data_IF_769216833680
#
_entry.id   IF_769216833680
#
_cell.length_a   1.000
_cell.length_b   1.000
_cell.length_c   1.000
_cell.angle_alpha   90.00
_cell.angle_beta   90.00
_cell.angle_gamma   90.00
#
_symmetry.space_group_name_H-M   'P 1'
#
loop_
_entity.id
_entity.type
_entity.pdbx_description
1 polymer ?
#
# COMPACT_ATOMS: atom_id res chain seq x y z
N UNK A 1 -31.60 25.35 5.77
CA UNK A 1 -30.22 25.38 4.87
C UNK A 1 -29.20 25.29 5.84
N UNK A 2 -28.47 24.06 6.18
CA UNK A 2 -27.15 23.84 7.50
C UNK A 2 -26.08 24.14 6.87
N UNK A 3 -25.60 25.12 7.54
CA UNK A 3 -24.24 25.96 6.82
C UNK A 3 -23.16 24.94 7.57
N UNK A 4 -22.84 23.66 6.96
CA UNK A 4 -21.55 22.91 7.39
C UNK A 4 -20.47 23.66 7.24
N UNK A 5 -19.91 25.02 8.13
CA UNK A 5 -18.58 24.67 8.00
C UNK A 5 -17.53 23.21 7.99
N UNK A 6 -16.71 23.80 7.16
CA UNK A 6 -16.06 22.33 6.91
C UNK A 6 -14.88 21.86 7.92
N UNK A 7 -15.31 20.89 8.91
CA UNK A 7 -14.38 20.82 10.01
C UNK A 7 -12.89 20.11 9.06
N UNK A 8 -12.16 20.47 9.50
CA UNK A 8 -11.02 19.99 9.34
C UNK A 8 -9.96 19.21 10.21
N UNK A 9 -9.74 17.66 9.75
CA UNK A 9 -9.47 17.01 10.78
C UNK A 9 -7.67 16.87 10.64
N UNK A 10 -6.97 16.62 11.56
CA UNK A 10 -6.10 17.08 11.56
C UNK A 10 -5.06 16.17 12.74
N UNK A 11 -3.93 14.94 12.37
CA UNK A 11 -4.02 13.85 12.95
C UNK A 11 -2.31 14.09 13.16
N UNK A 12 -1.93 13.87 14.70
CA UNK A 12 -0.70 14.36 14.78
C UNK A 12 0.04 13.07 15.28
N UNK A 13 0.48 12.55 15.24
CA UNK A 13 1.52 11.14 15.40
C UNK A 13 2.44 11.32 16.80
N UNK A 14 1.39 10.91 18.18
CA UNK A 14 2.37 11.00 19.04
C UNK A 14 3.78 10.07 19.28
N UNK A 15 3.61 8.83 18.55
CA UNK A 15 4.97 7.75 18.82
C UNK A 15 5.42 7.83 17.27
N UNK A 16 6.31 7.26 16.76
CA UNK A 16 7.01 7.13 16.11
C UNK A 16 7.06 5.88 15.14
N UNK A 17 6.30 5.13 16.27
CA UNK A 17 5.53 4.09 15.55
C UNK A 17 4.16 4.78 14.80
N UNK A 18 3.40 5.12 15.19
CA UNK A 18 2.48 6.41 14.44
C UNK A 18 2.88 6.78 13.77
N UNK A 19 3.94 7.46 13.18
CA UNK A 19 4.46 8.38 12.52
C UNK A 19 4.86 7.52 11.25
N UNK A 20 5.74 6.34 11.35
CA UNK A 20 5.42 5.22 10.39
C UNK A 20 3.97 4.69 10.11
N UNK A 21 2.78 3.90 10.40
CA UNK A 21 1.83 3.90 9.85
C UNK A 21 1.16 4.94 9.08
N UNK A 22 0.60 6.21 9.75
CA UNK A 22 0.23 7.17 8.59
C UNK A 22 1.14 7.51 7.33
N UNK A 23 2.20 6.77 8.03
CA UNK A 23 3.40 7.93 6.32
C UNK A 23 3.00 6.37 5.10
N UNK A 24 2.75 4.84 5.71
CA UNK A 24 2.35 3.77 4.91
C UNK A 24 1.04 4.25 4.26
N UNK A 25 0.05 4.72 5.24
CA UNK A 25 -1.05 4.48 4.99
C UNK A 25 -1.52 5.87 3.71
N UNK A 26 -0.85 7.13 3.95
CA UNK A 26 -0.85 7.82 3.12
C UNK A 26 -0.28 7.50 1.80
N UNK A 27 1.24 6.69 1.74
CA UNK A 27 1.42 6.35 0.46
C UNK A 27 1.03 5.35 -0.41
N UNK A 28 0.20 4.31 0.68
CA UNK A 28 -0.72 3.73 -0.06
C UNK A 28 -2.06 4.32 -0.83
N UNK A 29 -2.89 5.10 -0.02
CA UNK A 29 -3.78 5.64 -0.36
C UNK A 29 -3.33 6.41 -1.86
N UNK A 30 -2.02 7.12 -2.04
CA UNK A 30 -1.31 7.62 -3.26
C UNK A 30 -1.72 6.81 -4.01
N UNK A 31 -1.06 5.61 -4.12
CA UNK A 31 -0.89 4.42 -5.13
C UNK A 31 -2.18 4.27 -5.67
N UNK A 32 -2.98 4.03 -4.64
CA UNK A 32 -5.06 3.96 -5.15
C UNK A 32 -5.11 4.73 -5.60
N UNK A 33 -4.48 5.83 -5.66
CA UNK A 33 -5.07 7.00 -6.51
C UNK A 33 -4.84 7.53 -7.81
N UNK A 34 -3.53 6.91 -8.19
CA UNK A 34 -3.23 7.03 -9.54
C UNK A 34 -3.42 5.48 -10.33
N UNK A 35 -4.95 5.50 -10.38
CA UNK A 35 -4.78 3.89 -10.88
C UNK A 35 -4.85 4.04 -12.75
N UNK A 36 -4.98 5.24 -12.94
CA UNK A 36 -5.33 5.45 -13.84
C UNK A 36 -3.65 6.05 -14.50
N UNK A 37 -2.47 5.76 -15.15
CA UNK A 37 -1.31 5.82 -15.56
C UNK A 37 -1.40 6.38 -17.11
N UNK A 38 -1.93 7.71 -16.74
CA UNK A 38 -2.53 8.46 -17.99
C UNK A 38 -1.36 9.28 -18.80
N UNK A 39 -0.51 10.27 -17.49
CA UNK A 39 0.73 10.84 -18.00
C UNK A 39 2.07 10.27 -17.73
N UNK A 40 2.96 10.48 -17.93
CA UNK A 40 4.57 10.08 -17.65
C UNK A 40 4.20 10.73 -16.19
N UNK A 41 3.92 12.14 -15.98
CA UNK A 41 4.46 12.60 -14.87
C UNK A 41 3.70 11.75 -13.34
N UNK A 42 2.12 11.30 -14.47
CA UNK A 42 1.97 10.18 -13.23
C UNK A 42 2.07 9.28 -13.05
N UNK A 43 2.86 8.89 -13.59
CA UNK A 43 3.88 7.24 -13.68
C UNK A 43 5.09 7.74 -12.77
N UNK A 44 5.95 9.08 -13.10
CA UNK A 44 6.90 8.83 -12.14
C UNK A 44 6.58 8.88 -11.06
N UNK A 45 5.33 9.79 -10.60
CA UNK A 45 5.18 10.37 -9.27
C UNK A 45 4.42 8.66 -8.51
N UNK A 46 3.80 7.84 -9.53
CA UNK A 46 3.64 6.68 -9.13
C UNK A 46 5.02 5.59 -8.90
N UNK A 47 6.21 5.71 -9.39
CA UNK A 47 7.17 4.76 -9.02
C UNK A 47 8.19 5.43 -7.51
N UNK A 48 7.81 6.95 -7.77
CA UNK A 48 8.37 7.58 -6.27
C UNK A 48 7.65 7.01 -5.03
N UNK A 49 6.50 7.39 -5.14
CA UNK A 49 5.53 6.54 -4.13
C UNK A 49 5.81 5.36 -3.72
N UNK A 50 6.10 4.13 -4.72
CA UNK A 50 6.55 3.10 -4.68
C UNK A 50 8.04 2.71 -4.23
N UNK A 51 8.58 3.45 -4.06
CA UNK A 51 9.91 3.74 -3.98
C UNK A 51 9.87 4.03 -2.60
N UNK A 52 9.34 5.21 -2.31
CA UNK A 52 9.11 5.47 -1.12
C UNK A 52 8.52 4.49 0.45
N UNK A 53 7.65 3.55 -0.10
CA UNK A 53 6.83 2.49 0.77
C UNK A 53 7.66 1.44 0.70
N UNK A 54 8.96 1.62 -0.42
CA UNK A 54 9.89 0.14 -0.07
C UNK A 54 10.61 0.76 1.15
N UNK A 55 11.10 1.52 0.81
CA UNK A 55 11.88 2.26 1.87
C UNK A 55 11.78 2.32 3.48
N UNK A 56 10.55 2.50 3.31
CA UNK A 56 9.97 2.43 5.16
C UNK A 56 9.68 1.40 5.11
N UNK A 57 9.27 0.09 4.22
CA UNK A 57 9.20 -1.17 4.47
C UNK A 57 10.91 -1.88 4.98
N UNK A 58 11.66 -1.25 4.64
CA UNK A 58 13.13 -1.55 4.96
C UNK A 58 13.46 -1.60 5.92
N UNK A 59 13.30 -0.14 6.53
CA UNK A 59 14.13 0.49 7.57
C UNK A 59 13.44 -0.05 8.76
N UNK A 60 12.17 -0.43 8.80
CA UNK A 60 11.62 -0.60 9.94
C UNK A 60 10.86 -2.26 10.16
N UNK A 61 11.07 -2.40 11.40
CA UNK A 61 10.40 -4.03 11.80
C UNK A 61 8.90 -3.69 11.26
N UNK A 62 8.34 -3.53 10.54
CA UNK A 62 6.62 -2.95 10.57
C UNK A 62 5.61 -4.45 10.47
N UNK A 63 6.57 -5.74 9.95
CA UNK A 63 5.65 -6.75 10.10
C UNK A 63 5.99 -7.40 11.77
N UNK A 64 6.57 -7.21 11.99
CA UNK A 64 6.54 -7.72 13.66
C UNK A 64 5.71 -6.62 14.62
N UNK A 65 5.89 -5.44 14.27
CA UNK A 65 5.08 -4.57 14.86
C UNK A 65 3.84 -4.31 14.66
N UNK A 66 3.47 -4.55 13.62
CA UNK A 66 1.52 -4.97 13.10
C UNK A 66 1.76 -6.37 13.69
N UNK A 67 2.07 -7.41 13.77
CA UNK A 67 1.41 -8.41 14.44
C UNK A 67 1.59 -8.21 16.24
N UNK A 68 2.40 -7.89 16.82
CA UNK A 68 2.27 -7.45 18.60
C UNK A 68 0.83 -6.51 17.82
N UNK A 69 0.60 -5.05 17.49
CA UNK A 69 -0.56 -4.45 17.66
C UNK A 69 -1.87 -5.71 17.44
N UNK A 70 -1.73 -6.67 16.36
CA UNK A 70 -2.82 -7.29 15.86
C UNK A 70 -3.31 -7.92 17.25
N UNK A 71 -2.15 -8.61 17.87
CA UNK A 71 -2.28 -9.53 19.36
C UNK A 71 -2.95 -8.25 20.22
N UNK A 72 -2.22 -7.12 20.64
CA UNK A 72 -3.13 -6.39 21.33
C UNK A 72 -4.46 -5.94 21.06
N UNK A 73 -4.70 -5.91 19.92
CA UNK A 73 -6.12 -5.44 19.86
C UNK A 73 -7.12 -6.77 20.03
N UNK A 74 -6.47 -7.80 19.72
CA UNK A 74 -7.17 -9.11 20.13
C UNK A 74 -7.41 -9.22 22.32
N UNK A 75 -6.56 -8.86 22.52
CA UNK A 75 -6.51 -8.35 24.39
C UNK A 75 -7.30 -7.79 24.79
N UNK A 76 -7.50 -6.51 23.98
CA UNK A 76 -8.20 -5.34 24.18
C UNK A 76 -10.32 -5.92 23.74
N UNK A 77 -10.37 -6.56 22.24
CA UNK A 77 -11.26 -7.22 22.78
C UNK A 77 -12.21 -7.59 23.72
N UNK A 78 -11.16 -8.67 24.47
CA UNK A 78 -11.52 -9.60 25.30
C UNK A 78 -11.77 -9.11 26.85
N UNK A 79 -11.43 -8.05 26.69
CA UNK A 79 -11.87 -7.25 27.68
C UNK A 79 -13.39 -6.65 27.68
N UNK A 80 -13.83 -6.62 26.78
CA UNK A 80 -15.56 -6.63 26.51
C UNK A 80 -15.94 -7.88 26.89
N UNK A 81 -15.78 -9.01 26.79
CA UNK A 81 -16.68 -9.60 27.44
C UNK A 81 -16.92 -9.83 28.92
N UNK A 82 -16.44 -8.81 29.92
CA UNK A 82 -17.45 -8.91 30.98
C UNK A 82 -17.82 -7.55 31.03
N UNK A 83 -18.33 -6.93 29.75
CA UNK A 83 -19.24 -5.44 29.60
C UNK A 83 -21.21 -5.70 29.83
N UNK A 84 -21.89 -5.64 30.61
CA UNK A 84 -23.42 -6.03 30.02
C UNK A 84 -23.24 -5.37 28.90
N UNK A 85 -24.51 -6.07 28.12
CA UNK A 85 -24.76 -5.18 27.31
C UNK A 85 -24.41 -5.45 25.62
N UNK A 86 -22.97 -6.49 25.79
CA UNK A 86 -21.73 -6.74 24.82
C UNK A 86 -22.50 -7.47 24.26
N UNK A 87 -22.54 -7.39 22.63
CA UNK A 87 -22.76 -8.38 21.59
C UNK A 87 -21.42 -9.30 21.45
N UNK A 88 -21.24 -10.63 21.86
CA UNK A 88 -20.23 -11.70 22.15
C UNK A 88 -20.00 -12.22 20.72
N UNK A 89 -20.97 -12.11 20.14
CA UNK A 89 -20.94 -12.96 18.66
C UNK A 89 -20.02 -11.73 17.59
N UNK A 90 -20.25 -10.45 17.81
CA UNK A 90 -19.61 -9.71 16.98
C UNK A 90 -18.21 -9.18 17.49
N UNK A 91 -18.17 -9.15 19.07
CA UNK A 91 -16.58 -9.69 19.58
C UNK A 91 -15.85 -10.81 18.94
N UNK A 92 -16.44 -11.91 18.88
CA UNK A 92 -15.77 -13.10 18.29
C UNK A 92 -15.18 -12.97 17.02
N UNK A 93 -16.03 -12.79 16.47
CA UNK A 93 -16.10 -12.57 14.67
C UNK A 93 -14.69 -11.37 14.68
N UNK A 94 -15.04 -10.47 14.92
CA UNK A 94 -14.15 -9.38 14.88
C UNK A 94 -12.41 -10.33 15.60
N UNK A 95 -12.26 -11.19 16.86
CA UNK A 95 -11.34 -11.82 17.11
C UNK A 95 -10.88 -12.70 15.97
N UNK A 96 -11.83 -13.52 15.71
CA UNK A 96 -11.71 -14.59 14.40
C UNK A 96 -11.05 -13.88 13.18
N UNK A 97 -11.21 -12.73 12.54
CA UNK A 97 -10.51 -11.85 11.80
C UNK A 97 -9.42 -11.45 12.08
N UNK A 98 -9.19 -10.75 13.11
CA UNK A 98 -7.78 -10.54 13.43
C UNK A 98 -6.66 -11.59 13.73
N UNK A 99 -7.12 -12.86 14.52
CA UNK A 99 -6.24 -13.86 14.11
C UNK A 99 -5.89 -14.37 12.91
N UNK A 100 -6.84 -14.29 11.97
CA UNK A 100 -6.32 -14.89 11.16
C UNK A 100 -5.66 -14.21 10.26
N UNK A 101 -6.02 -12.77 9.98
CA UNK A 101 -4.96 -11.27 9.62
C UNK A 101 -4.13 -11.78 9.83
N UNK A 102 -3.63 -12.03 10.87
CA UNK A 102 -2.33 -12.22 11.82
C UNK A 102 -0.98 -13.18 11.43
N UNK A 103 -1.62 -14.34 11.08
CA UNK A 103 -1.74 -15.64 10.88
C UNK A 103 -0.97 -15.38 9.38
N UNK A 104 -1.82 -14.76 8.70
CA UNK A 104 -1.90 -14.28 7.22
C UNK A 104 -0.22 -13.72 7.00
N UNK A 105 -0.50 -12.74 7.85
CA UNK A 105 0.91 -11.85 7.83
C UNK A 105 1.91 -12.26 7.97
N UNK A 106 2.14 -13.03 9.32
CA UNK A 106 3.21 -13.74 9.57
C UNK A 106 3.71 -14.95 8.39
N UNK A 107 3.08 -15.45 7.89
CA UNK A 107 2.90 -16.50 6.62
C UNK A 107 3.59 -15.42 5.45
N UNK A 108 3.59 -14.56 5.49
CA UNK A 108 3.48 -13.56 3.69
C UNK A 108 4.76 -13.70 3.93
N UNK A 109 5.64 -14.02 2.91
CA UNK A 109 7.06 -13.34 2.32
C UNK A 109 7.33 -12.44 2.56
N UNK A 110 8.79 -11.86 2.65
CA UNK A 110 8.99 -10.65 3.77
C UNK A 110 8.51 -9.57 2.48
N UNK A 111 7.82 -8.34 2.83
CA UNK A 111 7.25 -7.03 2.35
C UNK A 111 8.29 -6.51 1.67
N UNK A 112 7.49 -6.32 0.39
CA UNK A 112 8.07 -5.44 -0.49
C UNK A 112 8.75 -6.49 -1.39
N UNK A 113 9.18 -7.35 -1.01
CA UNK A 113 10.15 -8.50 -1.90
C UNK A 113 9.44 -8.61 -3.44
N UNK A 114 8.47 -9.24 -3.89
CA UNK A 114 8.30 -8.88 -5.32
C UNK A 114 7.89 -7.50 -5.90
N UNK A 115 8.15 -6.68 -4.87
CA UNK A 115 8.37 -5.41 -6.05
C UNK A 115 9.56 -5.04 -6.04
N UNK A 116 10.63 -5.54 -5.38
CA UNK A 116 11.73 -5.84 -5.38
C UNK A 116 12.39 -6.23 -6.16
N UNK A 117 11.97 -7.60 -6.68
CA UNK A 117 12.42 -8.58 -7.74
C UNK A 117 12.09 -8.29 -9.38
N UNK A 118 10.93 -7.52 -9.14
CA UNK A 118 10.54 -6.96 -10.51
C UNK A 118 11.88 -5.83 -11.01
N UNK A 119 11.91 -6.17 -12.35
CA UNK A 119 13.03 -5.43 -13.05
C UNK A 119 12.78 -3.96 -13.49
N UNK A 120 11.17 -3.97 -13.85
CA UNK A 120 11.29 -2.18 -14.12
C UNK A 120 11.08 -1.46 -13.01
N UNK A 121 10.76 -1.78 -11.69
CA UNK A 121 10.98 -0.87 -10.62
C UNK A 121 12.56 -1.22 -10.24
N UNK A 122 13.07 -2.12 -9.90
CA UNK A 122 14.27 -1.76 -9.58
C UNK A 122 15.25 -1.13 -10.75
N UNK A 123 14.78 -0.65 -12.12
CA UNK A 123 15.46 0.13 -12.78
C UNK A 123 15.10 1.68 -12.55
N UNK A 124 14.06 1.92 -12.33
CA UNK A 124 13.49 3.11 -12.34
C UNK A 124 13.65 3.79 -10.80
N UNK A 125 13.90 3.01 -9.69
CA UNK A 125 14.04 3.02 -8.64
C UNK A 125 15.92 3.38 -8.79
N UNK A 126 16.82 2.84 -9.23
CA UNK A 126 17.85 3.29 -9.83
C UNK A 126 18.52 5.06 -10.59
N UNK A 127 17.33 5.02 -11.30
CA UNK A 127 17.36 6.64 -11.98
C UNK A 127 16.43 7.34 -10.90
N UNK A 128 16.04 7.09 -10.50
CA UNK A 128 15.10 8.15 -9.09
C UNK A 128 16.17 8.82 -8.56
N UNK A 129 17.04 7.78 -8.15
CA UNK A 129 18.18 8.60 -7.15
C UNK A 129 19.40 9.28 -7.94
N UNK A 130 18.78 9.96 -9.35
CA UNK A 130 19.83 11.08 -9.63
C UNK A 130 18.87 12.48 -10.25
N UNK A 131 19.53 13.47 -8.99
CA UNK A 131 18.26 14.41 -8.68
C UNK A 131 17.83 15.21 -10.28
N UNK A 132 18.65 15.16 -11.38
CA UNK A 132 18.47 15.56 -12.76
C UNK A 132 18.17 14.75 -13.71
N UNK A 133 18.15 13.20 -13.59
CA UNK A 133 18.28 12.62 -14.83
C UNK A 133 16.51 11.76 -14.84
N UNK A 134 15.66 11.80 -14.20
CA UNK A 134 14.55 11.46 -14.06
C UNK A 134 13.63 11.83 -15.39
N UNK A 135 13.72 13.17 -15.37
CA UNK A 135 12.99 13.53 -16.80
C UNK A 135 13.45 13.21 -18.05
N UNK A 136 14.52 13.09 -18.06
CA UNK A 136 15.53 13.01 -19.97
C UNK A 136 15.17 11.47 -20.09
N UNK A 137 15.93 10.66 -18.87
CA UNK A 137 15.95 9.58 -19.21
C UNK A 137 14.79 8.64 -19.00
N UNK A 138 13.78 8.34 -18.41
CA UNK A 138 12.68 7.55 -17.93
C UNK A 138 11.89 7.73 -19.62
N UNK A 139 12.26 8.56 -19.96
CA UNK A 139 11.10 9.06 -21.10
C UNK A 139 11.19 7.93 -22.88
N UNK A 140 12.78 8.04 -22.64
CA UNK A 140 13.02 6.96 -23.50
C UNK A 140 12.85 5.14 -23.73
N UNK A 141 12.79 4.49 -22.48
CA UNK A 141 12.59 3.34 -22.01
C UNK A 141 11.56 2.74 -21.95
N UNK A 142 10.99 3.80 -20.95
CA UNK A 142 9.54 3.70 -20.57
C UNK A 142 8.37 3.85 -21.57
N UNK A 143 8.22 4.98 -22.09
CA UNK A 143 7.29 5.51 -23.35
C UNK A 143 7.43 4.29 -24.50
N UNK A 144 8.62 4.26 -24.89
CA UNK A 144 8.74 2.79 -25.70
C UNK A 144 7.50 1.74 -25.46
N UNK A 145 7.58 1.18 -24.46
CA UNK A 145 6.59 0.41 -23.72
C UNK A 145 5.56 0.50 -23.97
N UNK A 146 4.65 1.34 -23.56
CA UNK A 146 3.46 2.03 -22.86
C UNK A 146 2.06 2.33 -24.64
N UNK A 147 2.84 2.27 -25.76
CA UNK A 147 2.39 2.92 -27.19
C UNK A 147 2.10 1.82 -28.11
N UNK A 148 1.88 0.70 -27.83
CA UNK A 148 1.97 -0.26 -29.15
C UNK A 148 0.66 -1.30 -29.18
N UNK A 149 -0.48 -0.83 -29.90
CA UNK A 149 -1.52 -1.07 -29.75
C UNK A 149 -1.84 -2.48 -30.56
N UNK A 150 -1.75 -3.64 -29.72
CA UNK A 150 -2.44 -5.22 -30.20
C UNK A 150 -2.81 -6.26 -29.95
N UNK A 151 -4.73 -5.58 -29.63
CA UNK A 151 -5.71 -6.57 -28.99
C UNK A 151 -5.51 -8.00 -28.77
N UNK A 152 -6.42 -7.73 -27.56
CA UNK A 152 -7.36 -9.17 -27.48
C UNK A 152 -7.50 -9.93 -26.17
N UNK A 153 -7.13 -9.65 -24.67
CA UNK A 153 -8.04 -10.87 -23.95
C UNK A 153 -8.56 -9.92 -22.50
N UNK A 154 -9.97 -10.64 -22.78
CA UNK A 154 -10.69 -10.79 -21.86
C UNK A 154 -10.41 -10.96 -20.24
N UNK A 155 -11.35 -9.99 -19.11
CA UNK A 155 -10.49 -10.40 -17.85
C UNK A 155 -11.37 -11.14 -16.86
N UNK A 156 -10.68 -12.47 -16.75
CA UNK A 156 -11.18 -13.25 -15.49
C UNK A 156 -10.07 -13.49 -14.42
N UNK A 157 -10.15 -12.40 -13.82
CA UNK A 157 -9.61 -13.21 -11.76
C UNK A 157 -9.63 -11.76 -11.10
N UNK A 158 -10.01 -11.84 -9.48
CA UNK A 158 -10.46 -10.54 -8.92
C UNK A 158 -9.35 -10.69 -7.59
N UNK A 159 -8.12 -10.91 -7.94
CA UNK A 159 -7.08 -11.08 -6.48
C UNK A 159 -5.72 -10.51 -7.03
N UNK A 160 -5.24 -9.89 -6.74
CA UNK A 160 -3.84 -9.15 -6.51
C UNK A 160 -3.65 -8.23 -7.14
N UNK A 161 -2.33 -7.73 -7.27
CA UNK A 161 -1.80 -6.65 -8.31
C UNK A 161 -1.24 -6.80 -9.56
N UNK A 162 -1.98 -8.04 -10.28
CA UNK A 162 -1.37 -8.23 -11.74
C UNK A 162 -2.14 -7.89 -12.72
N UNK A 163 -3.57 -7.35 -12.60
CA UNK A 163 -4.07 -6.38 -13.51
C UNK A 163 -3.09 -5.29 -14.12
N UNK A 164 -2.26 -4.64 -12.98
CA UNK A 164 -1.46 -3.27 -13.20
C UNK A 164 -0.21 -3.29 -14.28
N UNK A 165 -0.09 -4.64 -14.31
CA UNK A 165 1.31 -5.38 -14.99
C UNK A 165 0.92 -5.68 -16.60
N UNK A 166 -0.82 -5.88 -16.51
CA UNK A 166 -0.95 -5.77 -18.33
C UNK A 166 -1.53 -5.20 -18.88
N UNK A 167 -1.28 -3.44 -18.06
CA UNK A 167 -1.66 -2.58 -18.93
C UNK A 167 -0.58 -1.78 -19.58
N UNK A 168 0.89 -2.51 -18.91
CA UNK A 168 2.32 -2.27 -19.74
C UNK A 168 2.87 -3.85 -20.84
N UNK A 169 1.89 -4.11 -21.38
CA UNK A 169 2.43 -5.34 -21.82
C UNK A 169 1.11 -5.56 -23.54
N UNK A 170 0.80 -4.01 -23.67
CA UNK A 170 0.09 -3.68 -24.97
C UNK A 170 0.21 -2.33 -25.56
#
# INVERSE_FOLDING_TARGET
MSDASPTVLFEHPLNEKMRTWLRIEFLLQQLHGHRALSDTAIALTFFRTVSDLLDVLERGEVRTELAKELERQQQKLLQWADVPGVDMSLVEQLRSQLKELSSRLIAAPRMGQPLREDKLISLVRQRLGIPAAAAVSICRRCICGCMCPSQSATPTSPSGWKPWIRCIRH
#
